data_IF_573354171440
#
_entry.id   IF_573354171440
#
_cell.length_a   1.000
_cell.length_b   1.000
_cell.length_c   1.000
_cell.angle_alpha   90.00
_cell.angle_beta   90.00
_cell.angle_gamma   90.00
#
_symmetry.space_group_name_H-M   'P 1'
#
loop_
_entity.id
_entity.type
_entity.pdbx_description
1 polymer ?
#
# COMPACT_ATOMS: atom_id res chain seq x y z
N UNK A 1 -5.29 27.67 -2.76
CA UNK A 1 -5.75 26.80 -1.71
C UNK A 1 -6.56 27.73 -0.33
N UNK A 2 -7.94 26.90 -0.10
CA UNK A 2 -8.69 27.49 0.79
C UNK A 2 -8.13 27.74 2.10
N UNK A 3 -8.62 28.88 2.46
CA UNK A 3 -8.57 28.39 4.38
C UNK A 3 -9.01 27.15 5.03
N UNK A 4 -10.18 26.90 4.89
CA UNK A 4 -10.66 25.78 5.38
C UNK A 4 -9.63 24.42 5.55
N UNK A 5 -8.83 24.64 4.05
CA UNK A 5 -7.97 23.29 3.82
C UNK A 5 -6.16 23.14 4.76
N UNK A 6 -6.23 24.83 5.09
CA UNK A 6 -5.02 24.87 5.27
C UNK A 6 -4.75 24.28 6.83
N UNK A 7 -5.50 24.24 7.94
CA UNK A 7 -5.02 23.39 8.92
C UNK A 7 -5.19 21.72 8.83
N UNK A 8 -5.75 22.14 8.69
CA UNK A 8 -5.85 20.36 7.86
C UNK A 8 -4.54 19.75 7.34
N UNK A 9 -4.40 20.37 5.92
CA UNK A 9 -2.96 20.24 5.47
C UNK A 9 -1.38 20.14 6.47
N UNK A 10 -1.46 21.15 7.06
CA UNK A 10 -0.47 21.51 8.27
C UNK A 10 -0.58 20.21 9.23
N UNK A 11 -1.83 20.00 9.62
CA UNK A 11 -1.76 18.90 10.64
C UNK A 11 -1.71 17.42 9.87
N UNK A 12 -2.08 17.18 9.03
CA UNK A 12 -1.79 16.07 8.39
C UNK A 12 -0.52 15.44 7.44
N UNK A 13 -0.03 16.89 7.37
CA UNK A 13 1.53 16.93 7.07
C UNK A 13 2.80 16.28 7.87
N UNK A 14 2.46 16.48 9.03
CA UNK A 14 3.04 16.03 10.43
C UNK A 14 2.96 14.53 10.50
N UNK A 15 1.77 13.76 10.06
CA UNK A 15 1.04 12.68 10.98
C UNK A 15 2.87 11.87 10.07
N UNK A 16 2.81 10.83 11.10
CA UNK A 16 3.83 9.72 10.59
C UNK A 16 3.45 8.57 10.91
N UNK A 17 2.52 8.03 10.14
CA UNK A 17 1.48 6.41 10.31
C UNK A 17 2.84 5.72 9.63
N UNK A 18 2.42 4.44 9.60
CA UNK A 18 2.74 3.10 8.80
C UNK A 18 2.98 3.54 7.13
N UNK A 19 4.32 3.14 6.73
CA UNK A 19 4.24 2.93 5.67
C UNK A 19 4.18 1.27 5.04
N UNK A 20 3.59 0.86 3.75
CA UNK A 20 2.95 -0.47 3.37
C UNK A 20 3.46 -0.48 2.27
N UNK A 21 3.51 -1.89 1.56
CA UNK A 21 3.53 -2.15 0.36
C UNK A 21 2.12 -3.14 -0.11
N UNK A 22 1.69 -2.63 -0.86
CA UNK A 22 -0.01 -3.41 -1.07
C UNK A 22 0.59 -3.75 -2.77
N UNK A 23 0.25 -5.39 -2.78
CA UNK A 23 0.61 -6.16 -4.31
C UNK A 23 -0.81 -6.91 -4.34
N UNK A 24 -0.59 -6.77 -5.06
CA UNK A 24 -1.97 -7.35 -6.12
C UNK A 24 -2.00 -8.65 -7.72
N UNK A 25 -2.59 -9.16 -8.25
CA UNK A 25 -2.27 -9.76 -9.15
C UNK A 25 -3.80 -9.82 -9.91
N UNK A 26 -4.13 -9.41 -10.94
CA UNK A 26 -5.58 -9.60 -12.19
C UNK A 26 -5.03 -10.59 -12.83
N UNK A 27 -5.79 -12.17 -13.23
CA UNK A 27 -4.98 -12.67 -13.97
C UNK A 27 -3.78 -13.08 -14.18
N UNK A 28 -2.55 -12.59 -15.33
CA UNK A 28 -1.68 -13.11 -15.52
C UNK A 28 -0.58 -11.12 -14.86
N UNK A 29 -1.42 -10.53 -14.98
CA UNK A 29 -0.76 -9.04 -14.79
C UNK A 29 -0.75 -9.04 -13.03
N UNK A 30 0.70 -8.67 -12.41
CA UNK A 30 1.11 -8.43 -10.78
C UNK A 30 1.51 -6.93 -10.78
N UNK A 31 1.13 -6.60 -9.81
CA UNK A 31 1.29 -5.52 -9.29
C UNK A 31 1.94 -4.65 -8.33
N UNK A 32 2.24 -3.17 -7.58
CA UNK A 32 2.33 -3.36 -6.06
C UNK A 32 2.85 -1.56 -6.13
N UNK A 33 2.17 -1.44 -4.93
CA UNK A 33 2.93 -0.21 -4.52
C UNK A 33 3.10 0.35 -3.12
N UNK A 34 3.77 1.30 -2.63
CA UNK A 34 3.71 2.27 -1.13
C UNK A 34 2.69 2.99 -1.02
N UNK A 35 2.04 2.63 0.67
CA UNK A 35 0.81 2.75 0.45
C UNK A 35 1.02 3.48 2.31
N UNK A 36 0.65 4.90 2.15
CA UNK A 36 0.13 5.53 3.41
C UNK A 36 -1.00 5.91 4.13
N UNK A 37 -1.95 5.41 3.19
CA UNK A 37 -3.65 5.86 3.29
C UNK A 37 -3.93 4.46 3.68
N UNK A 38 -4.19 3.79 5.51
CA UNK A 38 -4.39 2.17 5.65
C UNK A 38 -4.61 2.65 7.08
N UNK A 39 -5.93 1.69 7.86
CA UNK A 39 -5.80 1.53 8.92
C UNK A 39 -6.60 0.48 8.98
N UNK A 40 -6.73 -0.31 9.96
CA UNK A 40 -8.09 -1.11 10.69
C UNK A 40 -9.22 -0.40 10.65
N UNK A 41 -10.17 -1.16 10.14
CA UNK A 41 -11.41 -0.25 10.27
C UNK A 41 -12.39 -0.99 11.01
N UNK A 42 -12.32 -2.16 11.38
CA UNK A 42 -13.31 -2.90 12.15
C UNK A 42 -12.91 -4.05 12.86
N UNK A 43 -13.88 -4.24 14.00
CA UNK A 43 -12.30 -4.91 14.80
C UNK A 43 -13.12 -6.25 14.80
N UNK A 44 -14.82 -6.64 14.87
CA UNK A 44 -15.62 -7.62 14.91
C UNK A 44 -16.67 -7.25 14.39
N UNK A 45 -16.41 -7.78 13.00
CA UNK A 45 -15.82 -8.42 12.36
C UNK A 45 -14.85 -7.87 12.04
N UNK A 46 -13.20 -8.15 11.66
CA UNK A 46 -12.57 -7.64 11.25
C UNK A 46 -11.94 -7.65 9.81
N UNK A 47 -11.70 -6.04 9.99
CA UNK A 47 -11.79 -5.27 8.60
C UNK A 47 -10.31 -4.81 8.59
N UNK A 48 -9.57 -4.54 8.17
CA UNK A 48 -8.72 -3.78 6.87
C UNK A 48 -8.96 -2.48 5.53
N UNK A 49 -8.88 -1.34 5.87
CA UNK A 49 -9.04 -0.26 4.38
C UNK A 49 -7.44 -0.03 4.17
N UNK A 50 -7.46 0.14 2.77
CA UNK A 50 -6.60 0.66 2.18
C UNK A 50 -6.86 1.60 0.76
N UNK A 51 -6.20 2.77 0.69
CA UNK A 51 -6.35 3.50 -0.21
C UNK A 51 -5.02 3.58 -1.31
N UNK A 52 -5.96 3.56 -2.44
CA UNK A 52 -4.85 3.28 -3.23
C UNK A 52 -5.36 4.84 -4.34
N UNK A 53 -4.11 5.45 -4.72
CA UNK A 53 -4.22 6.55 -5.99
C UNK A 53 -4.49 5.98 -7.14
N UNK A 54 -5.31 7.19 -7.79
CA UNK A 54 -6.08 6.54 -9.10
C UNK A 54 -5.02 6.59 -9.98
N UNK A 55 -3.78 7.63 -10.46
CA UNK A 55 -3.18 7.76 -11.18
C UNK A 55 -2.08 6.09 -10.59
N UNK A 56 -2.21 5.60 -10.24
CA UNK A 56 -1.01 4.21 -9.96
C UNK A 56 -1.58 3.01 -10.39
N UNK A 57 -0.59 2.41 -11.24
CA UNK A 57 -1.11 0.94 -12.14
C UNK A 57 -1.72 -0.28 -10.72
N UNK A 58 -1.45 0.11 -9.72
CA UNK A 58 -1.98 -1.27 -8.82
C UNK A 58 -3.27 -0.99 -8.45
N UNK A 59 -3.59 0.74 -8.54
CA UNK A 59 -5.76 0.69 -8.70
C UNK A 59 -6.00 0.45 -9.60
N UNK A 60 -5.55 0.39 -11.27
CA UNK A 60 -5.93 0.05 -11.83
C UNK A 60 -6.28 -1.62 -11.79
N UNK A 61 -5.43 -2.39 -11.78
CA UNK A 61 -5.39 -3.79 -11.51
C UNK A 61 -6.29 -4.48 -10.42
N UNK A 62 -6.01 -3.73 -9.05
CA UNK A 62 -6.79 -3.49 -8.06
C UNK A 62 -8.36 -3.70 -8.46
N UNK A 63 -8.89 -3.19 -9.85
CA UNK A 63 -10.31 -2.84 -9.35
C UNK A 63 -10.82 -4.24 -10.39
N UNK A 64 -10.33 -5.06 -10.51
CA UNK A 64 -10.65 -6.29 -11.04
C UNK A 64 -10.37 -7.34 -10.45
N UNK A 65 -9.23 -7.20 -9.47
CA UNK A 65 -8.94 -8.27 -8.50
C UNK A 65 -9.74 -8.78 -7.33
N UNK A 66 -9.43 -10.02 -6.82
CA UNK A 66 -9.99 -10.16 -5.46
C UNK A 66 -9.67 -10.25 -4.68
N UNK A 67 -8.22 -9.41 -4.64
CA UNK A 67 -7.45 -10.11 -3.41
C UNK A 67 -6.37 -9.02 -3.21
N UNK A 68 -6.07 -8.34 -2.11
CA UNK A 68 -5.10 -7.38 -1.82
C UNK A 68 -4.27 -8.11 -0.77
N UNK A 69 -2.56 -7.91 -0.78
CA UNK A 69 -1.49 -8.25 0.19
C UNK A 69 -1.63 -7.23 0.67
N UNK A 70 -1.42 -6.80 2.07
CA UNK A 70 -0.54 -5.91 2.70
C UNK A 70 0.66 -6.21 3.06
N UNK A 71 1.98 -5.24 3.20
CA UNK A 71 3.01 -6.05 3.19
C UNK A 71 3.61 -4.86 4.47
N UNK A 72 4.10 -4.71 6.21
CA UNK A 72 4.40 -4.00 6.74
C UNK A 72 5.76 -3.68 6.69
N UNK A 73 6.14 -2.73 6.16
CA UNK A 73 7.90 -2.22 6.19
C UNK A 73 7.83 -1.40 7.52
N UNK A 74 8.94 -2.35 7.79
CA UNK A 74 9.61 -1.90 8.93
C UNK A 74 11.12 -1.34 9.09
N UNK A 75 12.07 -0.35 10.09
CA UNK A 75 13.01 0.12 9.63
C UNK A 75 13.98 -1.41 9.26
N UNK A 76 14.86 -0.63 8.05
CA UNK A 76 15.67 -1.85 7.40
C UNK A 76 15.33 -2.06 5.77
N UNK A 77 13.87 -1.84 5.87
CA UNK A 77 12.86 -1.64 4.77
C UNK A 77 13.17 -0.33 3.61
N UNK A 78 13.85 0.43 3.93
CA UNK A 78 14.13 1.74 2.96
C UNK A 78 14.16 1.75 1.82
N UNK A 79 14.78 0.55 1.21
CA UNK A 79 14.90 0.14 0.17
C UNK A 79 13.42 -0.65 -0.64
N UNK A 80 12.70 -1.35 -0.17
CA UNK A 80 11.45 -1.42 -0.40
C UNK A 80 10.82 -0.45 -0.94
N UNK A 81 10.49 0.64 -0.04
CA UNK A 81 9.87 1.93 0.20
C UNK A 81 10.05 2.84 -1.22
N UNK A 82 11.55 3.07 -1.56
CA UNK A 82 11.82 3.46 -2.90
C UNK A 82 11.48 2.83 -4.26
N UNK A 83 11.82 1.61 -4.26
CA UNK A 83 11.09 0.26 -4.97
C UNK A 83 9.91 0.88 -5.64
N UNK A 84 8.63 0.48 -4.38
CA UNK A 84 7.37 0.76 -4.71
C UNK A 84 6.77 2.04 -5.13
N UNK A 85 7.32 3.00 -4.08
CA UNK A 85 6.91 4.10 -4.23
C UNK A 85 7.68 5.20 -5.51
N UNK A 86 8.87 4.92 -6.12
CA UNK A 86 9.46 6.03 -6.79
C UNK A 86 8.91 5.61 -8.27
N UNK A 87 8.26 4.27 -8.56
CA UNK A 87 7.86 4.17 -10.07
C UNK A 87 6.36 3.74 -10.30
N UNK A 88 6.14 4.11 -11.35
CA UNK A 88 4.96 3.10 -11.73
C UNK A 88 5.05 1.95 -12.35
N UNK A 89 4.19 0.89 -12.21
CA UNK A 89 4.83 -0.54 -13.25
C UNK A 89 4.37 -0.23 -14.21
N UNK A 90 3.87 0.43 -14.92
CA UNK A 90 4.00 0.83 -16.30
C UNK A 90 5.41 0.59 -16.90
N UNK A 91 6.66 1.38 -16.40
CA UNK A 91 7.61 1.53 -16.89
C UNK A 91 9.13 -0.24 -16.54
N UNK A 92 8.38 -0.15 -15.38
CA UNK A 92 9.44 -0.96 -14.36
C UNK A 92 8.63 -2.26 -13.77
N UNK A 93 8.70 -3.24 -14.02
CA UNK A 93 8.72 -4.67 -12.99
C UNK A 93 9.40 -4.78 -12.07
N UNK A 94 9.15 -3.99 -10.80
CA UNK A 94 9.49 -4.21 -9.27
C UNK A 94 10.06 -5.53 -9.32
N UNK A 95 9.02 -6.31 -9.34
CA UNK A 95 9.27 -7.27 -8.64
C UNK A 95 10.67 -8.37 -9.12
N UNK A 96 11.07 -7.66 -10.40
CA UNK A 96 12.54 -8.04 -10.81
C UNK A 96 13.76 -8.02 -9.71
N UNK A 97 13.81 -7.36 -9.01
CA UNK A 97 14.50 -6.52 -7.71
C UNK A 97 14.24 -6.82 -6.49
N UNK A 98 13.20 -7.66 -6.26
CA UNK A 98 12.76 -8.41 -4.57
C UNK A 98 12.46 -9.81 -4.61
N UNK A 99 12.76 -10.60 -3.65
CA UNK A 99 12.64 -11.87 -3.75
C UNK A 99 11.20 -11.73 -3.51
N UNK A 100 10.12 -12.52 -3.94
CA UNK A 100 8.99 -13.03 -3.67
C UNK A 100 8.43 -14.09 -4.17
N UNK A 101 6.90 -14.87 -3.80
CA UNK A 101 6.32 -15.89 -4.12
C UNK A 101 4.94 -15.29 -4.37
N UNK A 102 4.21 -16.43 -5.35
CA UNK A 102 2.91 -16.29 -5.16
C UNK A 102 2.30 -16.51 -3.83
N UNK A 103 1.13 -15.68 -3.38
CA UNK A 103 0.56 -15.82 -2.71
C UNK A 103 -0.92 -16.30 -3.13
N UNK A 104 -1.72 -15.63 -1.96
CA UNK A 104 -3.21 -15.91 -1.78
C UNK A 104 -4.24 -15.29 -3.54
N UNK A 105 -4.57 -15.89 -4.46
CA UNK A 105 -4.64 -15.38 -5.80
C UNK A 105 -3.91 -15.18 -6.49
N UNK A 106 -2.48 -15.47 -6.49
CA UNK A 106 -1.01 -15.30 -7.07
C UNK A 106 -1.03 -13.97 -6.78
N UNK A 107 -1.39 -13.12 -5.75
CA UNK A 107 -0.59 -11.60 -5.40
C UNK A 107 0.63 -12.30 -4.73
N UNK A 108 1.97 -11.08 -5.73
CA UNK A 108 2.99 -11.21 -5.09
C UNK A 108 3.36 -10.98 -3.52
N UNK A 109 3.96 -11.83 -2.68
CA UNK A 109 4.22 -11.43 -0.96
C UNK A 109 5.96 -11.55 -1.10
N UNK A 110 6.00 -10.48 -0.42
CA UNK A 110 7.32 -10.10 -0.64
C UNK A 110 8.20 -11.08 0.42
N UNK A 111 9.39 -11.76 0.67
CA UNK A 111 9.89 -12.45 1.15
C UNK A 111 10.44 -12.28 2.63
N UNK A 112 10.58 -10.93 2.62
CA UNK A 112 11.01 -10.71 3.94
C UNK A 112 10.15 -9.50 4.63
N UNK A 113 8.95 -9.36 4.26
CA UNK A 113 7.39 -8.72 4.99
C UNK A 113 6.86 -9.85 6.21
N UNK A 114 6.70 -9.05 7.00
CA UNK A 114 5.43 -9.51 7.36
C UNK A 114 4.27 -8.78 6.86
N UNK A 115 3.19 -9.84 6.59
CA UNK A 115 1.99 -9.68 5.64
C UNK A 115 0.53 -10.37 6.02
N UNK A 116 -0.45 -9.48 5.33
CA UNK A 116 -1.54 -10.14 5.22
C UNK A 116 -2.24 -10.22 4.20
N UNK A 117 -3.20 -10.85 3.75
CA UNK A 117 -4.35 -10.86 2.50
C UNK A 117 -5.61 -10.24 3.04
N UNK A 118 -5.87 -9.75 2.05
CA UNK A 118 -7.44 -9.65 2.47
C UNK A 118 -8.28 -9.49 0.97
N UNK A 119 -9.67 -10.45 1.10
CA UNK A 119 -10.53 -10.49 0.08
C UNK A 119 -11.30 -9.01 0.19
N UNK A 120 -10.84 -8.63 -1.16
CA UNK A 120 -11.69 -7.44 -1.50
C UNK A 120 -13.78 -7.38 -1.25
N UNK A 121 -14.01 -6.52 -0.52
CA UNK A 121 -15.19 -6.56 0.23
C UNK A 121 -16.05 -5.69 -0.69
N UNK A 122 -15.44 -4.16 -0.71
CA UNK A 122 -16.05 -2.89 -1.21
C UNK A 122 -14.84 -1.69 -1.72
N UNK A 123 -15.22 -1.00 -2.40
CA UNK A 123 -14.41 0.10 -2.79
C UNK A 123 -15.31 1.04 -2.58
N UNK A 124 -14.58 2.02 -2.06
CA UNK A 124 -15.13 3.32 -2.03
C UNK A 124 -14.57 4.93 -2.45
N UNK A 125 -15.11 5.34 -3.45
CA UNK A 125 -14.40 6.08 -3.70
C UNK A 125 -14.10 8.11 -2.92
N UNK A 126 -13.14 8.54 -2.56
CA UNK A 126 -13.12 9.49 -1.84
C UNK A 126 -12.22 10.41 -2.55
N UNK A 127 -12.11 10.56 -3.39
CA UNK A 127 -11.02 11.48 -4.21
C UNK A 127 -10.44 11.47 -5.26
N UNK A 128 -9.16 11.60 -5.24
CA UNK A 128 -8.22 11.38 -5.61
C UNK A 128 -7.34 9.74 -5.59
N UNK A 129 -8.05 8.80 -4.49
CA UNK A 129 -8.20 7.61 -4.21
C UNK A 129 -9.08 6.96 -3.95
N UNK A 130 -8.93 5.87 -3.73
CA UNK A 130 -10.05 4.76 -3.76
C UNK A 130 -9.84 3.88 -2.41
N UNK A 131 -10.66 3.58 -1.86
CA UNK A 131 -10.60 2.87 -0.37
C UNK A 131 -11.08 2.07 -1.06
N UNK A 132 -9.94 0.76 -0.42
CA UNK A 132 -10.64 -1.07 -0.49
C UNK A 132 -11.16 -1.74 0.74
N UNK A 133 -11.74 -1.89 0.98
CA UNK A 133 -12.35 -2.75 2.33
C UNK A 133 -11.46 -4.16 2.41
N UNK A 134 -11.18 -4.51 3.09
CA UNK A 134 -10.81 -5.59 3.42
C UNK A 134 -11.50 -6.82 3.98
N UNK A 135 -11.07 -8.08 3.88
CA UNK A 135 -11.63 -8.60 4.89
C UNK A 135 -10.07 -9.93 5.13
N UNK A 136 -9.36 -9.99 6.29
CA UNK A 136 -8.49 -10.51 6.25
C UNK A 136 -8.98 -12.13 5.79
N UNK A 137 -7.76 -13.33 5.46
CA UNK A 137 -7.32 -14.18 4.72
C UNK A 137 -5.76 -14.27 4.74
N UNK A 138 -5.60 -15.06 6.13
CA UNK A 138 -4.17 -15.62 6.13
C UNK A 138 -2.95 -14.40 6.25
N UNK A 139 -2.04 -14.91 6.10
CA UNK A 139 -0.95 -13.85 6.27
C UNK A 139 0.57 -14.45 7.04
N UNK A 140 1.74 -13.73 7.28
CA UNK A 140 2.51 -14.20 8.55
C UNK A 140 3.18 -13.09 9.37
N UNK A 141 3.49 -12.99 10.32
CA UNK A 141 3.91 -11.98 11.46
C UNK A 141 5.38 -12.89 11.83
N UNK A 142 6.31 -13.00 11.21
CA UNK A 142 7.77 -13.54 12.12
C UNK A 142 8.85 -11.98 12.20
N UNK A 143 8.22 -10.84 12.18
CA UNK A 143 9.42 -9.90 12.53
C UNK A 143 8.44 -8.67 13.66
N UNK A 144 7.82 -9.42 14.14
CA UNK A 144 6.81 -8.51 15.54
C UNK A 144 7.78 -7.88 16.20
N UNK A 145 8.02 -6.75 16.92
CA UNK A 145 8.77 -6.24 17.64
C UNK A 145 9.77 -5.41 17.26
N UNK A 146 9.50 -5.59 15.94
CA UNK A 146 10.86 -4.69 14.79
C UNK A 146 10.55 -3.50 14.49
N UNK A 147 10.94 -2.22 15.07
CA UNK A 147 10.13 -0.81 14.40
C UNK A 147 9.49 -0.86 12.97
N UNK A 148 8.32 0.16 12.80
CA UNK A 148 7.56 -0.09 11.82
C UNK A 148 8.24 1.69 11.03
N UNK A 149 8.27 1.04 9.63
CA UNK A 149 8.94 2.35 9.05
C UNK A 149 7.71 3.88 8.93
N UNK A 150 7.88 4.73 9.62
CA UNK A 150 7.61 5.44 9.25
C UNK A 150 6.54 6.46 7.59
N UNK A 151 6.19 6.54 7.30
CA UNK A 151 5.93 7.49 5.91
C UNK A 151 7.07 8.47 5.88
N UNK A 152 7.14 9.68 6.81
CA UNK A 152 7.82 10.66 7.50
C UNK A 152 9.26 10.20 7.16
N UNK A 153 9.53 9.32 7.55
CA UNK A 153 11.52 8.56 7.72
C UNK A 153 11.48 8.39 5.79
N UNK A 154 10.88 8.38 4.99
CA UNK A 154 11.04 7.65 3.51
C UNK A 154 12.21 8.57 2.65
N UNK A 155 11.47 10.17 3.39
CA UNK A 155 12.43 11.36 2.46
C UNK A 155 10.82 11.61 1.04
N UNK A 156 11.76 12.18 0.17
CA UNK A 156 10.43 12.55 -0.76
C UNK A 156 9.90 11.48 -1.73
N UNK A 157 10.10 10.38 -1.48
CA UNK A 157 9.28 9.57 -1.73
C UNK A 157 7.57 9.54 -1.59
N UNK A 158 6.43 9.97 -2.37
CA UNK A 158 5.29 9.70 -1.71
C UNK A 158 4.27 8.49 -1.99
N UNK A 159 4.11 8.37 -1.10
CA UNK A 159 3.28 6.61 -1.16
C UNK A 159 2.13 6.45 -1.84
N UNK A 160 1.84 5.95 -3.42
CA UNK A 160 1.26 5.61 -4.25
C UNK A 160 0.80 6.72 -5.04
N UNK A 161 1.23 8.14 -4.94
CA UNK A 161 1.13 8.79 -6.10
C UNK A 161 2.25 9.44 -6.53
N UNK A 162 2.23 10.33 -7.79
CA UNK A 162 3.46 10.66 -8.33
C UNK A 162 3.41 11.78 -7.89
N UNK A 163 5.07 12.44 -7.68
CA UNK A 163 5.31 13.79 -7.16
C UNK A 163 4.05 14.40 -8.29
N UNK A 164 3.57 16.01 -7.42
CA UNK A 164 3.14 16.50 -8.13
C UNK A 164 3.87 17.47 -8.69
N UNK A 165 3.27 18.36 -9.75
CA UNK A 165 4.19 19.28 -10.32
C UNK A 165 4.43 20.74 -9.46
N UNK A 166 5.06 20.97 -9.50
CA UNK A 166 5.15 22.23 -8.48
C UNK A 166 4.97 23.85 -9.01
#
# INVERSE_FOLDING_TARGET
MSGDAEAFNAIVGELNGPAYVVTTAAGAERDGCLVAFASQCSIEPPRFGVWLSKPNRTYRAALSAPTLVVHVLRRGDEDLARLFGAETGDDVDKFEDVEWSPGPDGCPVLARCDWFAGSILERVDTGDHVGFVLAPRGGRCERSGTPQLGIQEIGDVEAGHPPQES
#
